data_IF_030846346949
#
_entry.id   IF_030846346949
#
_cell.length_a   1.000
_cell.length_b   1.000
_cell.length_c   1.000
_cell.angle_alpha   90.00
_cell.angle_beta   90.00
_cell.angle_gamma   90.00
#
_symmetry.space_group_name_H-M   'P 1'
#
loop_
_entity.id
_entity.type
_entity.pdbx_description
1 polymer ?
#
# COMPACT_ATOMS: atom_id res chain seq x y z
N UNK A 1 -0.64 -26.45 1.11
CA UNK A 1 0.43 -25.29 1.44
C UNK A 1 -0.06 -24.43 0.03
N UNK A 2 -0.18 -24.64 -1.00
CA UNK A 2 -0.68 -24.21 -2.29
C UNK A 2 -2.09 -23.30 -1.95
N UNK A 3 -2.81 -24.08 -1.25
CA UNK A 3 -4.06 -23.02 -0.90
C UNK A 3 -4.28 -21.61 -0.03
N UNK A 4 -3.45 -21.95 0.79
CA UNK A 4 -3.30 -20.91 1.49
C UNK A 4 -2.33 -19.39 0.88
N UNK A 5 -1.47 -20.08 0.14
CA UNK A 5 -0.67 -19.25 -0.54
C UNK A 5 -1.42 -18.36 -1.48
N UNK A 6 -2.72 -19.08 -2.13
CA UNK A 6 -3.09 -18.46 -3.27
C UNK A 6 -4.19 -17.76 -2.27
N UNK A 7 -4.81 -18.01 -1.17
CA UNK A 7 -5.73 -16.92 -0.59
C UNK A 7 -5.04 -15.73 0.16
N UNK A 8 -3.71 -15.82 0.61
CA UNK A 8 -2.87 -14.77 0.67
C UNK A 8 -3.09 -14.23 -0.75
N UNK A 9 -2.43 -14.53 -1.48
CA UNK A 9 -2.16 -13.88 -2.74
C UNK A 9 -3.73 -13.07 -3.30
N UNK A 10 -5.21 -13.69 -2.92
CA UNK A 10 -5.97 -12.64 -3.08
C UNK A 10 -6.23 -11.85 -2.22
N UNK A 11 -5.92 -12.33 -1.25
CA UNK A 11 -6.03 -11.13 0.24
C UNK A 11 -5.23 -9.59 -0.54
N UNK A 12 -3.87 -9.76 -0.93
CA UNK A 12 -2.95 -8.99 -1.20
C UNK A 12 -3.63 -7.96 -2.56
N UNK A 13 -3.93 -8.88 -3.65
CA UNK A 13 -5.18 -8.51 -4.98
C UNK A 13 -5.89 -7.51 -4.40
N UNK A 14 -6.40 -7.55 -3.31
CA UNK A 14 -7.51 -6.81 -2.75
C UNK A 14 -7.06 -5.20 -2.28
N UNK A 15 -5.97 -5.34 -2.20
CA UNK A 15 -5.16 -3.84 -1.82
C UNK A 15 -4.71 -2.73 -2.90
N UNK A 16 -4.23 -1.43 -2.14
CA UNK A 16 -3.83 -0.51 -3.69
C UNK A 16 -2.75 -1.08 -3.90
N UNK A 17 -2.23 -1.37 -5.06
CA UNK A 17 -1.11 -1.34 -5.91
C UNK A 17 0.09 -0.94 -5.32
N UNK A 18 -0.15 0.79 -5.55
CA UNK A 18 0.81 1.87 -5.20
C UNK A 18 1.01 1.92 -3.72
N UNK A 19 -0.15 1.26 -2.69
CA UNK A 19 0.01 1.15 -1.32
C UNK A 19 1.33 0.14 -0.72
N UNK A 20 0.92 -1.41 -1.61
CA UNK A 20 1.89 -2.84 -1.35
C UNK A 20 3.22 -1.98 -1.77
N UNK A 21 3.73 -2.26 -3.23
CA UNK A 21 4.66 -1.87 -3.81
C UNK A 21 5.85 -0.76 -2.49
N UNK A 22 4.40 0.47 -2.40
CA UNK A 22 5.18 1.31 -1.90
C UNK A 22 5.42 0.92 -0.21
N UNK A 23 4.81 -0.02 0.08
CA UNK A 23 5.42 -0.25 1.49
C UNK A 23 6.33 -1.14 1.27
N UNK A 24 6.69 -2.30 0.28
CA UNK A 24 7.50 -3.16 0.53
C UNK A 24 9.08 -2.38 0.36
N UNK A 25 8.80 -1.60 -0.91
CA UNK A 25 9.96 -0.45 -1.04
C UNK A 25 10.52 0.31 0.14
N UNK A 26 9.57 0.62 0.77
CA UNK A 26 10.02 1.38 2.23
C UNK A 26 10.60 0.52 2.90
N UNK A 27 9.93 -0.72 3.39
CA UNK A 27 10.40 -1.68 4.11
C UNK A 27 12.06 -2.52 3.71
N UNK A 28 12.46 -2.75 2.73
CA UNK A 28 13.19 -2.46 1.82
C UNK A 28 14.10 -1.16 2.50
N UNK A 29 14.00 -0.36 1.79
CA UNK A 29 15.35 0.64 2.29
C UNK A 29 15.44 0.90 3.80
N UNK A 30 14.23 1.17 5.04
CA UNK A 30 14.61 1.26 6.27
C UNK A 30 15.05 -0.16 7.10
N UNK A 31 15.14 -1.09 6.03
CA UNK A 31 16.31 -2.48 7.11
C UNK A 31 17.71 -1.53 6.71
N UNK A 32 17.70 -1.24 5.63
CA UNK A 32 18.97 -0.78 5.66
C UNK A 32 19.92 0.82 6.14
N UNK A 33 19.03 1.54 6.42
CA UNK A 33 19.13 2.84 6.99
C UNK A 33 18.66 2.49 8.58
N UNK A 34 19.46 3.89 8.79
CA UNK A 34 18.68 4.23 10.74
C UNK A 34 17.80 5.05 9.99
N UNK A 35 16.93 4.84 11.58
CA UNK A 35 15.33 5.41 11.63
C UNK A 35 14.85 7.22 11.23
N UNK A 36 15.81 8.09 11.47
CA UNK A 36 15.63 9.51 11.03
C UNK A 36 15.79 9.47 9.29
N UNK A 37 16.63 8.57 8.24
CA UNK A 37 16.86 8.89 6.81
C UNK A 37 16.05 8.07 6.09
N UNK A 38 14.84 7.04 7.28
CA UNK A 38 14.01 6.22 6.32
C UNK A 38 12.58 7.17 6.70
N UNK A 39 12.69 7.60 8.18
CA UNK A 39 11.10 8.55 8.23
C UNK A 39 11.26 9.61 7.28
N UNK A 40 13.20 10.32 6.90
CA UNK A 40 12.68 11.39 5.82
C UNK A 40 12.45 10.70 4.70
N UNK A 41 13.04 9.29 4.09
CA UNK A 41 12.86 9.16 2.79
C UNK A 41 11.45 8.76 2.50
N UNK A 42 10.60 8.02 3.75
CA UNK A 42 9.01 8.06 3.91
C UNK A 42 8.21 8.83 3.54
N UNK A 43 8.75 10.52 4.44
CA UNK A 43 8.10 11.69 4.09
C UNK A 43 8.13 11.93 2.48
N UNK A 44 9.21 11.85 1.98
CA UNK A 44 9.82 12.44 0.41
C UNK A 44 8.75 11.20 -0.33
N UNK A 45 8.67 10.11 -0.39
CA UNK A 45 8.12 8.93 -1.23
C UNK A 45 6.31 9.12 -0.95
N UNK A 46 5.82 9.30 0.03
CA UNK A 46 4.48 9.61 0.11
C UNK A 46 3.89 11.30 -0.93
N UNK A 47 5.07 12.40 -0.53
CA UNK A 47 4.85 13.13 -1.32
C UNK A 47 4.33 13.16 -2.69
N UNK A 48 4.69 11.92 -3.28
CA UNK A 48 4.71 11.80 -4.56
C UNK A 48 2.99 10.43 -4.68
N UNK A 49 3.35 9.49 -3.70
CA UNK A 49 2.48 8.72 -4.02
C UNK A 49 1.20 8.63 -3.26
N UNK A 50 0.83 9.99 -2.47
CA UNK A 50 -0.25 10.12 -2.14
C UNK A 50 -1.47 10.98 -3.20
N UNK A 51 -0.94 11.21 -4.08
CA UNK A 51 -1.36 11.87 -5.46
C UNK A 51 -1.95 10.61 -6.43
N UNK A 52 -2.45 9.67 -5.07
CA UNK A 52 -3.52 8.95 -5.73
C UNK A 52 -5.24 8.43 -5.24
N UNK A 53 -5.55 7.91 -6.23
CA UNK A 53 -7.47 8.01 -6.32
C UNK A 53 -7.86 6.70 -5.03
N UNK A 54 -6.60 5.75 -4.68
CA UNK A 54 -6.83 4.71 -4.13
C UNK A 54 -6.86 5.25 -2.64
N UNK A 55 -6.22 6.23 -2.06
CA UNK A 55 -6.59 6.82 -1.16
C UNK A 55 -7.75 7.34 -0.72
N UNK A 56 -8.57 7.71 -1.41
CA UNK A 56 -9.88 8.62 -1.15
C UNK A 56 -11.15 7.32 -1.79
N UNK A 57 -10.51 6.33 -3.02
CA UNK A 57 -11.68 5.23 -3.00
C UNK A 57 -11.81 4.55 -1.37
N UNK A 58 -10.40 4.09 -0.80
CA UNK A 58 -10.33 3.60 0.40
C UNK A 58 -10.91 4.06 1.57
N UNK A 59 -10.72 5.75 1.31
CA UNK A 59 -11.22 6.28 2.51
C UNK A 59 -12.98 6.16 2.36
N UNK A 60 -13.49 6.62 1.12
CA UNK A 60 -15.06 6.37 1.09
C UNK A 60 -15.73 4.67 1.57
N UNK A 61 -14.93 4.31 1.06
CA UNK A 61 -15.29 2.71 1.14
C UNK A 61 -15.52 2.78 3.03
N UNK A 62 -14.41 3.41 3.61
CA UNK A 62 -14.40 2.28 4.92
C UNK A 62 -15.33 3.90 5.72
N UNK A 63 -15.85 5.20 5.58
CA UNK A 63 -16.61 5.59 5.75
C UNK A 63 -18.34 4.85 5.75
N UNK A 64 -18.03 4.44 4.13
CA UNK A 64 -19.59 4.01 3.70
C UNK A 64 -19.74 2.45 4.79
N UNK A 65 -18.52 2.09 5.10
CA UNK A 65 -18.70 0.75 5.87
C UNK A 65 -18.97 -0.60 4.75
N UNK A 66 -18.36 -0.20 3.28
CA UNK A 66 -18.23 -0.95 2.31
C UNK A 66 -16.85 -1.56 2.06
N UNK A 67 -16.72 -2.01 1.21
CA UNK A 67 -15.79 -2.81 0.68
C UNK A 67 -15.09 -1.77 -0.25
N UNK A 68 -13.68 -1.21 -0.49
CA UNK A 68 -13.11 -0.40 -1.57
C UNK A 68 -13.62 -0.86 -2.83
N UNK A 69 -14.00 -0.18 -3.90
CA UNK A 69 -14.07 -0.67 -4.89
C UNK A 69 -12.49 -1.21 -5.63
N UNK A 70 -12.40 -1.69 -6.78
CA UNK A 70 -11.30 -2.40 -7.82
C UNK A 70 -10.59 -0.85 -7.70
N UNK A 71 -9.34 -1.35 -7.07
CA UNK A 71 -8.37 -0.02 -7.42
C UNK A 71 -7.80 -0.33 -9.22
N UNK A 72 -7.29 1.22 -9.26
CA UNK A 72 -7.08 1.16 -10.66
C UNK A 72 -5.57 0.47 -11.03
N UNK A 73 -5.28 -0.24 -12.24
CA UNK A 73 -3.71 -0.89 -12.37
C UNK A 73 -3.16 0.05 -12.38
N UNK A 74 -1.38 -0.20 -11.52
CA UNK A 74 -0.49 0.83 -11.65
C UNK A 74 0.26 0.83 -13.47
#
# INVERSE_FOLDING_TARGET
>A
MLTEVSKFAKLLALKSPIAVQGTKHILNYSRDHNVHDSLTYVATWNMSQLLTEDVFKAGLASMSKKPPPPFSKL
#
